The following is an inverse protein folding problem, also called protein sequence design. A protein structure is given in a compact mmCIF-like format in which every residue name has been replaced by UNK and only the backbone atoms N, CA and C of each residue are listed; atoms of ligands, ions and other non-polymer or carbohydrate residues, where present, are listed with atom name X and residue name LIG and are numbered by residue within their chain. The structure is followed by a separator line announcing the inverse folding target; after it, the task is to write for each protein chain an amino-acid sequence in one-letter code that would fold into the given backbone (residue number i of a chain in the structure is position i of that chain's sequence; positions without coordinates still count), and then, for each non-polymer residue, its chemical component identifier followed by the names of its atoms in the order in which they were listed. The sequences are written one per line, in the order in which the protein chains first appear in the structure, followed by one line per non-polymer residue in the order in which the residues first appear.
data_IF_558932878303
#
_entry.id   IF_558932878303
#
_cell.length_a   1.000
_cell.length_b   1.000
_cell.length_c   1.000
_cell.angle_alpha   90.00
_cell.angle_beta   90.00
_cell.angle_gamma   90.00
#
_symmetry.space_group_name_H-M   'P 1'
#
loop_
_entity.id
_entity.type
_entity.pdbx_description
1 polymer ?
#
# COMPACT_ATOMS: atom_id res chain seq x y z
N UNK A 1 7.05 -9.16 -13.95
CA UNK A 1 6.14 -8.36 -13.75
C UNK A 1 6.28 -7.31 -15.32
N UNK A 2 6.08 -6.97 -15.78
CA UNK A 2 6.53 -6.37 -17.28
C UNK A 2 6.48 -5.02 -16.90
N UNK A 3 7.52 -3.91 -17.30
CA UNK A 3 7.61 -2.69 -17.06
C UNK A 3 6.86 -1.96 -18.16
N UNK A 4 5.76 -1.39 -17.36
CA UNK A 4 4.64 -0.45 -17.18
C UNK A 4 4.72 0.75 -18.44
N UNK A 5 3.85 1.25 -19.14
CA UNK A 5 4.54 2.52 -19.76
C UNK A 5 4.37 3.80 -19.48
N UNK A 6 5.13 4.58 -20.04
CA UNK A 6 5.85 5.86 -19.51
C UNK A 6 4.44 6.57 -19.46
N UNK A 7 4.65 7.46 -18.16
CA UNK A 7 3.43 8.55 -18.12
C UNK A 7 3.77 9.76 -18.20
N UNK A 8 5.25 10.35 -17.82
CA UNK A 8 5.73 11.54 -18.31
C UNK A 8 7.32 11.21 -18.39
N UNK A 9 8.13 12.21 -18.65
CA UNK A 9 9.68 12.66 -18.80
C UNK A 9 10.72 11.17 -18.06
N UNK A 10 9.80 11.62 -16.88
CA UNK A 10 10.53 10.58 -15.81
C UNK A 10 10.93 8.90 -15.89
N UNK A 11 9.60 8.61 -15.57
CA UNK A 11 8.84 7.36 -15.97
C UNK A 11 9.53 6.63 -17.72
N UNK A 12 9.57 7.93 -18.68
CA UNK A 12 10.21 7.20 -19.74
C UNK A 12 12.13 7.18 -19.66
N UNK A 13 12.52 8.10 -18.85
CA UNK A 13 13.69 7.85 -19.00
C UNK A 13 14.32 6.34 -18.16
N UNK A 14 13.55 6.23 -17.19
CA UNK A 14 13.17 5.07 -16.11
C UNK A 14 13.29 4.08 -17.32
N UNK A 15 11.90 3.86 -17.82
CA UNK A 15 11.74 2.66 -18.60
C UNK A 15 12.34 2.90 -19.71
N UNK A 16 13.26 3.49 -20.51
CA UNK A 16 14.08 3.57 -21.40
C UNK A 16 15.69 2.53 -20.78
N UNK A 17 16.08 3.57 -19.87
CA UNK A 17 17.48 2.94 -19.26
C UNK A 17 17.10 1.47 -18.61
N UNK A 18 15.90 0.60 -18.36
CA UNK A 18 15.97 -0.41 -17.49
C UNK A 18 15.99 -1.53 -18.15
N UNK A 19 16.26 -1.15 -19.79
CA UNK A 19 16.20 -2.44 -21.04
C UNK A 19 17.17 -2.70 -21.04
N UNK A 20 18.30 -1.76 -20.63
CA UNK A 20 19.56 -2.09 -21.37
C UNK A 20 20.46 -2.64 -19.80
N UNK A 21 21.39 -3.61 -20.07
CA UNK A 21 22.21 -3.81 -18.82
C UNK A 21 22.58 -2.53 -17.98
N UNK A 22 23.20 -2.13 -16.99
CA UNK A 22 23.75 -1.37 -16.30
C UNK A 22 24.41 -0.58 -16.88
N UNK A 23 24.32 0.66 -16.70
CA UNK A 23 24.72 1.48 -17.24
C UNK A 23 24.54 2.98 -16.72
N UNK A 24 25.64 4.66 -16.89
CA UNK A 24 26.11 5.17 -16.39
C UNK A 24 24.42 5.98 -16.35
N UNK A 25 23.95 6.52 -15.55
CA UNK A 25 22.26 6.90 -15.54
C UNK A 25 22.61 8.18 -14.96
N UNK A 26 22.65 9.45 -15.37
CA UNK A 26 23.05 10.92 -15.12
C UNK A 26 21.59 11.13 -14.34
N UNK A 27 21.17 11.19 -13.54
CA UNK A 27 20.05 12.08 -12.47
C UNK A 27 19.93 13.25 -13.16
N UNK A 28 20.79 13.72 -13.12
CA UNK A 28 20.88 15.58 -13.25
C UNK A 28 20.14 16.10 -14.53
N UNK A 29 20.20 15.35 -15.82
CA UNK A 29 19.48 14.50 -17.18
C UNK A 29 18.00 14.85 -17.11
N UNK A 30 17.54 14.39 -15.79
CA UNK A 30 16.19 14.40 -15.57
C UNK A 30 15.34 15.20 -14.93
N UNK A 31 14.56 16.12 -15.61
CA UNK A 31 13.82 17.48 -14.98
C UNK A 31 12.47 16.69 -13.98
N UNK A 32 12.68 16.66 -12.79
CA UNK A 32 11.58 16.37 -11.43
C UNK A 32 10.88 18.03 -11.14
N UNK A 33 9.29 17.85 -11.27
CA UNK A 33 8.93 19.18 -11.38
C UNK A 33 8.56 19.37 -9.60
N UNK A 34 9.07 20.39 -9.27
CA UNK A 34 9.04 20.82 -7.82
C UNK A 34 7.84 21.87 -7.39
N UNK A 35 7.07 21.64 -8.53
CA UNK A 35 5.57 22.61 -8.33
C UNK A 35 4.81 22.09 -7.86
N UNK A 36 4.17 21.19 -8.57
CA UNK A 36 2.77 20.24 -8.57
C UNK A 36 2.96 19.62 -7.35
N UNK A 37 1.71 19.23 -7.07
CA UNK A 37 1.47 17.96 -5.75
C UNK A 37 2.42 17.25 -6.07
N UNK A 38 2.93 16.31 -5.11
CA UNK A 38 3.71 14.84 -5.58
C UNK A 38 2.61 13.91 -5.50
N UNK A 39 1.58 13.92 -4.42
CA UNK A 39 0.92 13.29 -4.18
C UNK A 39 -0.24 12.09 -5.63
N UNK A 40 -0.22 13.27 -6.39
CA UNK A 40 -1.09 13.04 -7.82
C UNK A 40 -0.40 13.20 -8.87
N UNK A 41 1.01 13.25 -8.91
CA UNK A 41 1.93 13.42 -10.20
C UNK A 41 1.98 11.86 -10.42
N UNK A 42 1.33 11.86 -11.80
CA UNK A 42 1.27 10.24 -12.34
C UNK A 42 2.39 9.80 -12.84
N UNK A 43 3.68 10.69 -13.28
CA UNK A 43 5.02 10.18 -13.83
C UNK A 43 5.98 10.24 -12.49
N UNK A 44 5.52 11.18 -11.17
CA UNK A 44 6.77 10.81 -10.44
C UNK A 44 6.49 9.85 -9.66
N UNK A 45 5.27 9.19 -9.39
CA UNK A 45 4.70 8.38 -8.67
C UNK A 45 4.62 7.08 -9.25
N UNK A 46 4.78 6.64 -10.81
CA UNK A 46 5.21 5.78 -11.09
C UNK A 46 6.75 5.23 -11.18
N UNK A 47 7.34 6.18 -11.65
CA UNK A 47 8.61 6.20 -11.35
C UNK A 47 9.13 6.10 -10.27
N UNK A 48 8.68 6.82 -8.96
CA UNK A 48 8.99 6.02 -7.81
C UNK A 48 8.56 4.32 -7.15
N UNK A 49 7.14 3.81 -7.87
CA UNK A 49 7.13 2.70 -8.18
C UNK A 49 8.05 1.70 -8.49
N UNK A 50 8.56 1.87 -9.71
CA UNK A 50 9.37 1.05 -11.40
C UNK A 50 10.75 1.01 -9.86
N UNK A 51 11.20 2.38 -9.05
CA UNK A 51 12.03 2.16 -8.33
C UNK A 51 12.48 1.23 -7.10
N UNK A 52 11.13 1.34 -6.39
CA UNK A 52 10.97 0.61 -5.27
C UNK A 52 10.94 -0.94 -5.43
N UNK A 53 10.10 -1.48 -7.25
CA UNK A 53 9.84 -2.82 -7.64
C UNK A 53 11.45 -3.59 -7.91
N UNK A 54 12.30 -2.51 -7.83
CA UNK A 54 13.68 -3.67 -7.67
C UNK A 54 14.51 -4.27 -6.28
N UNK A 55 13.69 -3.56 -5.64
CA UNK A 55 13.94 -4.30 -4.33
C UNK A 55 12.87 -5.09 -3.65
N UNK A 56 12.22 -5.39 -4.42
CA UNK A 56 11.29 -6.84 -3.83
C UNK A 56 11.01 -7.79 -5.29
N UNK A 57 10.50 -7.55 -5.99
CA UNK A 57 10.24 -8.95 -7.22
C UNK A 57 11.03 -8.50 -8.47
N UNK A 58 11.53 -7.34 -8.79
CA UNK A 58 11.68 -6.63 -10.14
C UNK A 58 11.01 -6.38 -11.00
N UNK A 59 11.66 -6.44 -12.34
CA UNK A 59 10.88 -6.05 -13.80
C UNK A 59 11.41 -7.49 -14.57
N UNK A 60 10.83 -7.64 -15.40
CA UNK A 60 11.31 -8.85 -16.43
C UNK A 60 11.90 -8.37 -17.14
N UNK A 61 12.66 -8.45 -17.65
CA UNK A 61 14.00 -8.83 -18.15
C UNK A 61 14.94 -7.31 -18.28
N UNK A 62 15.11 -7.19 -16.93
CA UNK A 62 15.93 -5.82 -15.90
C UNK A 62 16.10 -6.56 -15.73
N UNK A 63 18.20 -6.54 -15.49
CA UNK A 63 18.79 -6.81 -14.25
C UNK A 63 18.97 -6.95 -13.26
N UNK A 64 19.01 -7.71 -12.29
CA UNK A 64 19.03 -7.44 -10.61
C UNK A 64 20.11 -6.35 -10.27
N UNK A 65 21.45 -5.89 -11.37
CA UNK A 65 22.60 -5.19 -10.63
C UNK A 65 22.06 -4.03 -10.50
N UNK A 66 21.01 -3.44 -11.42
CA UNK A 66 20.46 -2.00 -11.39
C UNK A 66 19.30 -1.46 -9.58
N UNK A 67 19.41 -2.51 -8.90
CA UNK A 67 18.96 -2.73 -7.34
C UNK A 67 19.53 -1.22 -6.82
N UNK A 68 21.29 -1.54 -7.27
CA UNK A 68 22.04 -0.63 -6.61
C UNK A 68 22.73 0.22 -6.91
N UNK A 69 22.28 0.57 -8.63
CA UNK A 69 22.92 1.42 -9.57
C UNK A 69 23.09 3.13 -8.75
N UNK A 70 23.90 3.74 -8.78
CA UNK A 70 24.14 5.06 -7.59
C UNK A 70 23.42 6.32 -8.43
N UNK A 71 23.23 6.32 -9.90
CA UNK A 71 22.10 7.07 -10.41
C UNK A 71 20.81 7.04 -10.14
N UNK A 72 20.12 5.72 -10.42
CA UNK A 72 18.97 5.38 -10.41
C UNK A 72 18.96 5.89 -8.61
N UNK A 73 19.47 5.57 -7.47
CA UNK A 73 19.48 5.54 -6.31
C UNK A 73 19.26 6.99 -6.26
N UNK A 74 20.30 7.88 -6.69
CA UNK A 74 20.28 9.28 -6.76
C UNK A 74 18.97 10.08 -7.11
N UNK A 75 18.40 9.42 -8.62
CA UNK A 75 17.24 9.76 -8.92
C UNK A 75 16.16 9.70 -7.96
N UNK A 76 15.66 8.70 -7.15
CA UNK A 76 14.94 7.96 -6.80
C UNK A 76 14.75 8.88 -5.27
N UNK A 77 16.44 8.93 -4.93
CA UNK A 77 16.14 10.40 -3.75
C UNK A 77 15.62 11.28 -3.93
N UNK A 78 15.62 11.69 -4.75
CA UNK A 78 15.22 13.33 -5.76
C UNK A 78 13.51 13.18 -5.61
N UNK A 79 12.79 11.98 -6.44
CA UNK A 79 11.76 11.94 -5.88
C UNK A 79 11.22 11.52 -4.55
N UNK A 80 12.07 10.70 -3.47
CA UNK A 80 11.68 10.51 -2.42
C UNK A 80 10.93 11.78 -1.76
N UNK A 81 11.72 12.55 -1.48
CA UNK A 81 12.21 14.12 -1.01
C UNK A 81 11.07 14.96 -1.64
N UNK A 82 10.54 14.66 -2.77
CA UNK A 82 8.91 15.01 -3.17
C UNK A 82 7.79 14.80 -2.51
N UNK A 83 7.67 13.11 -2.68
CA UNK A 83 6.69 12.28 -1.94
C UNK A 83 6.67 12.64 -0.41
N UNK A 84 8.14 12.72 0.45
CA UNK A 84 7.96 13.04 1.77
C UNK A 84 7.29 14.77 1.99
N UNK A 85 7.69 15.60 1.13
CA UNK A 85 7.32 16.69 0.93
C UNK A 85 5.70 17.17 1.12
N UNK A 86 4.90 16.09 0.29
CA UNK A 86 3.47 15.97 0.05
C UNK A 86 3.24 15.32 1.05
N UNK A 87 3.53 13.85 1.86
CA UNK A 87 2.96 13.66 3.16
C UNK A 87 3.31 14.52 4.34
N UNK A 88 3.97 15.19 4.50
CA UNK A 88 4.25 16.15 5.62
C UNK A 88 3.09 17.48 5.50
N UNK A 89 3.02 17.73 4.53
CA UNK A 89 1.42 19.08 4.02
C UNK A 89 0.58 17.78 4.42
N UNK A 90 0.34 16.71 4.23
CA UNK A 90 -0.78 15.71 4.54
C UNK A 90 -1.54 15.87 5.42
N UNK A 91 -0.46 15.28 6.46
CA UNK A 91 -0.81 15.29 7.62
C UNK A 91 -0.41 16.34 8.32
N UNK A 92 0.23 17.67 8.33
CA UNK A 92 0.25 18.85 9.12
C UNK A 92 1.23 18.73 9.87
N UNK A 93 1.14 19.60 10.99
CA UNK A 93 2.48 19.36 12.13
C UNK A 93 1.94 18.28 13.21
N UNK A 94 2.23 17.43 13.50
CA UNK A 94 1.98 16.81 14.60
C UNK A 94 2.94 17.31 15.84
N UNK A 95 1.59 17.47 16.86
CA UNK A 95 1.86 17.78 17.96
C UNK A 95 3.36 16.64 18.87
N UNK A 96 3.77 16.83 20.26
CA UNK A 96 4.87 16.50 20.80
C UNK A 96 4.40 15.41 21.39
N UNK A 97 4.31 14.13 21.27
CA UNK A 97 4.04 13.22 21.82
C UNK A 97 4.72 12.37 22.62
N UNK A 98 4.74 12.27 23.86
CA UNK A 98 4.88 11.53 25.16
C UNK A 98 5.23 10.25 25.02
N UNK A 99 6.31 9.39 25.46
CA UNK A 99 6.56 8.19 25.10
C UNK A 99 5.08 7.62 25.53
N UNK A 100 4.30 7.84 27.07
CA UNK A 100 3.53 7.12 27.93
C UNK A 100 1.98 7.51 27.24
N UNK A 101 2.11 8.61 26.38
CA UNK A 101 1.28 8.59 25.63
C UNK A 101 0.94 7.91 24.15
N UNK A 102 1.74 7.76 23.67
CA UNK A 102 1.28 7.00 22.50
C UNK A 102 0.65 6.45 21.63
N UNK A 103 -0.31 5.18 22.36
CA UNK A 103 -1.11 4.50 22.82
C UNK A 103 -2.36 5.54 22.59
N UNK A 104 -2.44 6.36 23.26
CA UNK A 104 -3.70 7.45 23.36
C UNK A 104 -3.60 8.50 22.50
N UNK A 105 -2.00 8.85 21.33
CA UNK A 105 -2.01 9.51 20.31
C UNK A 105 -2.37 8.61 19.46
N UNK A 106 -2.44 7.18 18.87
CA UNK A 106 -2.71 6.93 18.15
C UNK A 106 -3.95 6.31 17.90
N UNK A 107 -4.85 6.30 18.89
CA UNK A 107 -6.58 5.91 19.46
C UNK A 107 -6.59 7.36 18.38
N UNK A 108 -6.34 8.21 19.15
CA UNK A 108 -6.93 9.68 18.47
C UNK A 108 -6.83 10.26 16.94
N UNK A 109 -5.80 9.59 16.36
CA UNK A 109 -5.22 9.48 15.15
C UNK A 109 -6.67 9.04 14.26
N UNK A 110 -6.45 7.82 15.09
CA UNK A 110 -7.77 7.01 14.47
C UNK A 110 -9.17 7.05 14.52
N UNK A 111 -9.67 8.11 15.22
CA UNK A 111 -10.33 8.30 16.12
C UNK A 111 -11.50 9.75 15.27
N UNK A 112 -10.23 10.97 15.00
CA UNK A 112 -10.27 11.93 14.24
C UNK A 112 -10.32 11.51 12.41
N UNK A 113 -10.55 10.46 12.25
CA UNK A 113 -10.20 10.17 10.80
C UNK A 113 -11.67 9.96 10.31
N UNK A 114 -12.42 10.80 9.45
CA UNK A 114 -14.01 11.32 9.27
C UNK A 114 -14.25 11.25 7.69
N UNK A 115 -13.11 10.57 7.43
CA UNK A 115 -12.95 9.79 5.96
C UNK A 115 -14.46 9.61 5.26
N UNK A 116 -14.25 9.05 4.26
CA UNK A 116 -16.02 8.89 3.65
C UNK A 116 -15.73 7.82 3.52
N UNK A 117 -16.87 6.69 3.71
CA UNK A 117 -16.77 5.37 3.88
C UNK A 117 -16.95 4.46 2.94
N UNK A 118 -16.21 4.66 2.27
CA UNK A 118 -15.82 3.36 0.89
C UNK A 118 -16.86 2.17 1.19
N UNK A 119 -15.89 1.46 2.51
CA UNK A 119 -16.60 0.47 2.73
C UNK A 119 -17.90 -0.15 2.80
N UNK A 120 -18.88 1.49 3.68
CA UNK A 120 -19.93 1.41 3.35
C UNK A 120 -20.73 1.49 2.20
N UNK A 121 -20.03 2.13 1.45
CA UNK A 121 -20.63 1.84 -0.07
C UNK A 121 -20.42 0.77 -0.85
N UNK A 122 -19.53 -0.24 -0.52
CA UNK A 122 -19.17 -1.37 -1.16
C UNK A 122 -20.29 -2.05 -0.66
N UNK A 123 -20.45 -1.86 0.44
CA UNK A 123 -21.40 -3.32 1.26
C UNK A 123 -22.40 -3.02 0.88
N UNK A 124 -23.51 -1.63 0.36
CA UNK A 124 -24.68 -1.55 -0.10
C UNK A 124 -25.12 -0.89 -1.17
N UNK A 125 -24.29 -0.57 -2.07
CA UNK A 125 -24.29 0.24 -2.92
C UNK A 125 -23.32 -0.07 -4.63
N UNK A 126 -22.44 -0.93 -4.37
CA UNK A 126 -21.26 -1.08 -5.21
C UNK A 126 -21.33 -2.12 -6.53
N UNK A 127 -21.78 -2.21 -7.53
CA UNK A 127 -21.55 -2.57 -8.59
C UNK A 127 -20.59 -3.90 -8.54
N UNK A 128 -21.02 -5.13 -9.38
CA UNK A 128 -19.57 -5.86 -9.54
C UNK A 128 -18.56 -5.38 -9.90
N UNK A 129 -18.55 -4.44 -11.36
CA UNK A 129 -18.11 -3.96 -11.99
C UNK A 129 -16.80 -2.88 -10.89
N UNK A 130 -17.46 -2.01 -9.89
CA UNK A 130 -17.18 -1.26 -8.82
C UNK A 130 -16.11 -2.33 -7.89
N UNK A 131 -16.33 -2.94 -7.83
CA UNK A 131 -15.38 -3.83 -6.31
C UNK A 131 -14.61 -4.77 -7.28
N UNK A 132 -14.41 -4.88 -8.64
CA UNK A 132 -13.65 -5.20 -9.38
C UNK A 132 -12.29 -3.78 -9.60
N UNK A 133 -12.97 -2.82 -10.04
CA UNK A 133 -11.83 -1.36 -10.05
C UNK A 133 -11.29 -1.41 -8.68
N UNK A 134 -12.13 -1.60 -7.06
CA UNK A 134 -11.60 -1.64 -5.84
C UNK A 134 -10.38 -3.02 -5.88
N UNK A 135 -10.77 -3.85 -6.08
CA UNK A 135 -9.89 -4.83 -6.18
C UNK A 135 -8.44 -4.34 -6.84
N UNK A 136 -8.49 -4.33 -7.91
CA UNK A 136 -7.81 -3.70 -8.94
C UNK A 136 -7.26 -2.45 -8.62
N UNK A 137 -7.27 -1.72 -7.58
CA UNK A 137 -6.78 -0.55 -6.74
C UNK A 137 -5.74 -1.49 -5.27
N UNK A 138 -6.72 -2.39 -5.11
CA UNK A 138 -6.07 -2.90 -4.01
C UNK A 138 -4.76 -3.76 -4.06
N UNK A 139 -4.96 -4.58 -5.45
CA UNK A 139 -3.84 -5.54 -6.08
C UNK A 139 -2.26 -4.90 -6.09
N UNK A 140 -2.42 -4.03 -5.76
CA UNK A 140 -1.11 -3.49 -6.39
C UNK A 140 0.22 -3.70 -4.80
N UNK A 141 -1.33 -3.43 -3.82
CA UNK A 141 -0.31 -3.71 -2.50
C UNK A 141 -0.89 -5.45 -1.95
N UNK A 142 -2.40 -5.91 -2.12
CA UNK A 142 -2.22 -7.17 -0.78
C UNK A 142 -1.71 -8.40 -1.97
N UNK A 143 -1.29 -8.46 -3.40
CA UNK A 143 -0.58 -9.66 -3.85
C UNK A 143 1.38 -9.35 -3.44
N UNK A 144 1.48 -8.69 -2.36
CA UNK A 144 3.05 -9.03 -1.74
C UNK A 144 2.58 -8.50 -0.65
N UNK A 145 1.27 -8.35 0.24
CA UNK A 145 1.04 -7.97 1.32
C UNK A 145 1.96 -8.49 2.45
N UNK A 146 2.41 -7.80 3.41
CA UNK A 146 3.69 -7.45 4.43
C UNK A 146 4.53 -7.59 4.21
N UNK A 147 5.14 -7.30 2.62
CA UNK A 147 6.76 -7.15 2.31
C UNK A 147 6.83 -5.97 2.96
N UNK A 148 6.12 -4.85 2.90
CA UNK A 148 7.26 -3.57 2.77
C UNK A 148 7.30 -3.43 4.43
N UNK A 149 6.29 -3.96 5.24
CA UNK A 149 6.70 -4.22 6.50
C UNK A 149 7.58 -5.00 7.19
N UNK A 150 8.12 -5.85 6.55
CA UNK A 150 9.13 -6.82 6.90
C UNK A 150 10.69 -6.40 6.49
N UNK A 151 11.05 -5.35 5.97
CA UNK A 151 12.02 -4.29 5.79
C UNK A 151 12.52 -3.93 7.51
N UNK A 152 11.31 -3.45 8.18
CA UNK A 152 11.49 -3.45 10.01
C UNK A 152 12.19 -4.13 10.53
N UNK A 153 11.98 -5.45 10.94
CA UNK A 153 12.56 -6.62 11.68
C UNK A 153 13.77 -6.89 11.63
N UNK A 154 14.95 -6.62 10.46
CA UNK A 154 16.50 -6.98 10.79
C UNK A 154 16.97 -5.00 11.50
N UNK A 155 15.91 -4.35 11.64
CA UNK A 155 16.14 -2.70 12.29
C UNK A 155 15.85 -2.80 13.75
N UNK A 156 15.16 -3.49 14.03
CA UNK A 156 14.30 -3.74 15.24
C UNK A 156 15.35 -4.49 16.78
N UNK A 157 15.17 -4.54 17.55
CA UNK A 157 15.59 -5.71 18.74
C UNK A 157 14.23 -5.80 20.17
N UNK A 158 14.57 -6.45 21.01
CA UNK A 158 13.78 -6.76 21.72
C UNK A 158 12.30 -6.83 21.52
N UNK A 159 11.36 -6.71 22.25
CA UNK A 159 9.70 -6.79 22.38
C UNK A 159 9.13 -6.38 20.76
N UNK A 160 9.92 -5.09 20.58
CA UNK A 160 8.78 -4.34 19.22
C UNK A 160 8.93 -5.17 18.27
N UNK A 161 10.23 -6.15 18.01
CA UNK A 161 11.19 -7.12 16.97
C UNK A 161 10.17 -8.69 17.42
N UNK A 162 9.73 -8.96 18.46
CA UNK A 162 9.19 -9.95 18.36
C UNK A 162 7.61 -10.17 18.18
N UNK A 163 7.08 -9.16 19.08
CA UNK A 163 5.87 -8.33 17.77
C UNK A 163 5.28 -8.29 16.73
N UNK A 164 6.52 -7.27 16.47
CA UNK A 164 6.58 -7.17 14.56
C UNK A 164 6.42 -8.42 13.82
N UNK A 165 7.04 -9.41 14.36
CA UNK A 165 7.44 -11.29 13.99
C UNK A 165 6.37 -11.72 13.96
N UNK A 166 5.73 -11.60 15.45
CA UNK A 166 4.38 -12.50 15.62
C UNK A 166 3.24 -11.94 14.64
N UNK A 167 2.95 -10.51 14.25
CA UNK A 167 1.91 -10.02 13.46
C UNK A 167 2.11 -10.53 11.93
N UNK A 168 3.80 -10.34 11.21
CA UNK A 168 3.93 -10.78 9.96
C UNK A 168 3.91 -12.05 10.11
N UNK A 169 3.88 -13.18 10.93
CA UNK A 169 4.13 -14.22 10.61
C UNK A 169 2.84 -15.46 10.58
N UNK A 170 1.44 -14.16 11.26
CA UNK A 170 0.05 -14.37 10.68
C UNK A 170 0.00 -13.94 8.97
N UNK A 171 0.31 -12.74 8.82
CA UNK A 171 0.32 -11.82 7.25
C UNK A 171 0.66 -13.18 6.41
N UNK A 172 2.10 -13.81 6.93
CA UNK A 172 2.49 -15.08 5.86
C UNK A 172 2.09 -16.10 6.11
N UNK A 173 0.63 -16.71 6.67
CA UNK A 173 -0.16 -17.41 6.34
C UNK A 173 0.63 -19.08 7.59
N UNK A 174 1.51 -18.24 8.99
CA UNK A 174 2.61 -19.22 9.63
C UNK A 174 3.22 -19.92 8.04
N UNK A 175 3.64 -19.44 7.67
CA UNK A 175 4.49 -20.02 6.44
C UNK A 175 3.89 -21.37 5.83
N UNK A 176 2.31 -21.00 5.49
CA UNK A 176 1.62 -22.07 5.15
C UNK A 176 0.71 -21.17 3.60
N UNK A 177 1.18 -21.55 2.71
CA UNK A 177 0.45 -21.11 1.51
C UNK A 177 -0.68 -20.25 1.23
N UNK A 178 -1.66 -21.51 1.17
CA UNK A 178 -2.90 -21.71 0.71
C UNK A 178 -3.27 -20.60 2.56
N UNK A 179 -2.53 -19.66 3.49
CA UNK A 179 -3.35 -19.21 4.26
C UNK A 179 -2.67 -17.98 3.78
N UNK A 180 -1.58 -17.41 3.26
CA UNK A 180 -1.20 -16.77 3.11
C UNK A 180 -1.72 -15.37 2.74
N UNK A 181 -2.13 -14.44 3.22
CA UNK A 181 -2.96 -13.04 2.65
C UNK A 181 -2.87 -12.43 1.25
N UNK A 182 -1.88 -12.48 0.75
CA UNK A 182 -1.25 -12.68 -0.65
C UNK A 182 -1.72 -13.65 -1.84
N UNK A 183 -1.83 -14.83 -1.34
CA UNK A 183 -2.81 -15.93 -1.74
C UNK A 183 -3.85 -15.86 -2.00
N UNK A 184 -4.70 -15.36 -0.72
CA UNK A 184 -5.99 -15.24 -0.01
C UNK A 184 -6.70 -14.59 -1.50
N UNK A 185 -5.88 -13.19 -1.09
CA UNK A 185 -6.55 -12.18 -2.30
C UNK A 185 -6.26 -12.66 -3.57
N UNK A 186 -5.07 -13.09 -4.27
CA UNK A 186 -5.52 -14.03 -5.27
C UNK A 186 -6.39 -14.41 -5.99
N UNK A 187 -6.89 -15.32 -4.83
CA UNK A 187 -7.95 -16.76 -4.82
C UNK A 187 -9.03 -15.56 -5.23
N UNK A 188 -9.26 -14.65 -4.51
CA UNK A 188 -10.94 -13.76 -4.27
C UNK A 188 -10.21 -13.16 -5.85
N UNK A 189 -9.35 -12.76 -6.59
CA UNK A 189 -9.26 -12.20 -7.78
C UNK A 189 -9.62 -12.85 -9.02
N UNK A 190 -9.23 -14.31 -8.89
CA UNK A 190 -9.67 -15.22 -9.59
C UNK A 190 -11.19 -15.46 -9.61
N UNK A 191 -12.07 -15.90 -8.67
CA UNK A 191 -13.14 -16.01 -8.23
C UNK A 191 -13.70 -14.44 -9.03
N UNK A 192 -13.07 -13.24 -8.89
CA UNK A 192 -13.77 -12.34 -9.55
C UNK A 192 -13.82 -12.46 -11.21
N UNK A 193 -13.01 -13.21 -11.50
CA UNK A 193 -12.81 -13.20 -13.05
C UNK A 193 -11.82 -12.11 -13.62
N UNK A 194 -10.56 -12.04 -12.55
CA UNK A 194 -9.97 -10.75 -12.75
C UNK A 194 -8.08 -11.33 -13.12
N UNK A 195 -7.40 -10.70 -14.14
CA UNK A 195 -5.93 -11.55 -13.89
C UNK A 195 -5.33 -11.45 -12.22
N UNK A 196 -5.42 -12.42 -11.68
CA UNK A 196 -4.55 -12.15 -10.15
C UNK A 196 -2.88 -12.22 -10.58
N UNK A 197 -2.15 -12.05 -11.72
CA UNK A 197 -0.71 -12.07 -11.87
C UNK A 197 -0.20 -10.56 -11.10
N UNK A 198 0.93 -11.00 -10.09
CA UNK A 198 1.35 -9.35 -9.63
C UNK A 198 1.80 -8.40 -10.21
N UNK A 199 1.25 -7.37 -9.97
CA UNK A 199 1.60 -5.69 -11.35
C UNK A 199 0.28 -5.88 -12.21
N UNK A 200 -0.53 -6.85 -12.60
CA UNK A 200 -1.58 -6.46 -13.79
C UNK A 200 -2.01 -5.50 -14.14
N UNK A 201 -2.42 -4.50 -12.95
CA UNK A 201 -2.98 -3.92 -12.86
C UNK A 201 -2.14 -1.97 -12.42
N UNK A 202 -0.94 -2.24 -12.34
CA UNK A 202 -0.23 -1.47 -12.40
C UNK A 202 -0.36 -0.17 -13.15
N UNK A 203 -0.62 -0.49 -14.77
CA UNK A 203 -0.70 0.10 -15.27
C UNK A 203 -2.26 1.22 -15.74
N UNK A 204 -3.38 0.46 -15.12
CA UNK A 204 -4.73 0.86 -14.79
C UNK A 204 -4.55 2.07 -13.40
N UNK A 205 -4.00 1.71 -12.67
CA UNK A 205 -4.00 2.56 -11.55
C UNK A 205 -3.41 3.94 -11.37
N UNK A 206 -4.48 4.66 -11.11
CA UNK A 206 -4.01 6.35 -10.69
C UNK A 206 -3.00 6.57 -9.83
N UNK A 207 -2.16 7.44 -9.84
CA UNK A 207 -0.97 8.04 -8.93
C UNK A 207 -1.19 7.98 -7.64
N UNK A 208 -2.11 8.24 -7.36
CA UNK A 208 -2.70 8.21 -5.64
C UNK A 208 -2.92 6.57 -5.24
N UNK A 209 -3.01 5.51 -5.96
CA UNK A 209 -2.86 4.36 -5.60
C UNK A 209 -1.68 3.83 -5.34
N UNK A 210 -0.73 4.38 -6.34
CA UNK A 210 1.01 4.41 -6.39
C UNK A 210 1.43 5.26 -4.99
N UNK A 211 0.93 6.31 -4.61
CA UNK A 211 1.48 6.96 -3.59
C UNK A 211 1.10 6.03 -2.57
N UNK A 212 0.21 5.66 -2.56
CA UNK A 212 -0.16 4.55 -0.95
C UNK A 212 0.80 3.69 -1.11
N UNK A 213 0.84 3.18 -2.22
CA UNK A 213 2.08 1.94 -2.19
C UNK A 213 3.67 2.50 -1.98
N UNK A 214 4.05 3.58 -2.49
CA UNK A 214 5.22 4.39 -2.81
C UNK A 214 5.67 4.20 -1.09
N UNK A 215 4.56 5.00 0.22
CA UNK A 215 4.74 5.52 1.01
C UNK A 215 5.33 4.14 2.61
N UNK A 216 5.01 3.05 1.68
CA UNK A 216 4.88 1.77 2.78
C UNK A 216 6.51 1.93 2.30
N UNK A 217 7.11 1.83 1.04
CA UNK A 217 8.53 1.26 0.81
C UNK A 217 9.76 2.54 1.21
N UNK A 218 8.75 3.69 0.94
CA UNK A 218 9.50 4.86 1.71
C UNK A 218 9.75 4.50 3.06
N UNK A 219 9.19 4.19 3.96
CA UNK A 219 9.38 4.30 5.18
C UNK A 219 10.00 2.37 5.55
N UNK A 220 9.65 1.45 4.33
CA UNK A 220 10.60 0.01 4.34
C UNK A 220 11.74 0.45 4.11
N UNK A 221 12.06 1.09 3.19
CA UNK A 221 13.75 0.61 3.05
C UNK A 221 14.64 2.07 3.47
N UNK A 222 13.97 2.82 3.99
CA UNK A 222 14.93 3.86 5.00
C UNK A 222 14.61 3.34 6.54
N UNK A 223 15.79 3.46 7.30
CA UNK A 223 16.55 3.17 8.63
C UNK A 223 15.51 4.14 9.43
N UNK A 224 15.83 5.37 9.05
CA UNK A 224 15.38 6.54 10.16
C UNK A 224 13.40 6.51 9.83
N UNK A 225 13.13 5.94 8.95
CA UNK A 225 11.54 6.33 9.29
C UNK A 225 11.31 4.60 9.77
N UNK A 226 11.66 3.79 10.48
CA UNK A 226 11.56 2.61 10.92
C UNK A 226 10.12 3.09 11.94
N UNK A 227 10.18 4.27 12.83
CA UNK A 227 8.92 4.67 13.53
C UNK A 227 7.78 5.04 12.75
N UNK A 228 7.61 5.57 11.61
CA UNK A 228 6.62 5.97 10.93
C UNK A 228 6.45 4.86 9.99
N UNK A 229 7.09 3.02 9.69
CA UNK A 229 6.53 2.33 9.73
C UNK A 229 5.94 1.37 10.50
N UNK A 230 6.39 1.32 11.51
CA UNK A 230 5.79 1.09 12.80
C UNK A 230 4.09 1.83 13.20
N UNK A 231 4.29 3.04 12.97
CA UNK A 231 3.13 3.94 13.31
C UNK A 231 2.26 3.66 12.32
N UNK A 232 2.64 3.16 10.81
CA UNK A 232 1.53 2.64 9.62
C UNK A 232 1.00 1.43 9.83
N UNK A 233 1.94 0.41 10.61
CA UNK A 233 1.27 -0.87 10.16
C UNK A 233 -0.06 -0.98 11.68
N UNK A 234 0.69 0.01 12.52
CA UNK A 234 -0.22 0.12 14.06
C UNK A 234 -1.53 1.00 13.30
N UNK A 235 -1.66 1.98 12.34
CA UNK A 235 -2.99 2.48 11.98
C UNK A 235 -3.95 1.19 11.06
N UNK A 236 -2.76 0.34 10.35
CA UNK A 236 -3.59 -0.54 9.53
C UNK A 236 -4.56 -1.51 10.50
N UNK A 237 -3.71 -1.87 11.32
CA UNK A 237 -4.27 -3.10 11.75
C UNK A 237 -5.12 -2.53 12.97
N UNK A 238 -5.42 -1.30 13.58
CA UNK A 238 -6.08 -0.78 14.20
C UNK A 238 -7.51 -0.13 13.48
N UNK A 239 -7.33 -0.79 12.20
CA UNK A 239 -8.64 -0.21 11.13
C UNK A 239 -9.20 -0.98 9.92
N UNK A 240 -8.66 -1.88 10.30
CA UNK A 240 -9.10 -3.28 9.37
C UNK A 240 -10.47 -4.11 8.96
N UNK A 241 -10.11 -4.61 10.43
CA UNK A 241 -11.64 -5.31 10.76
C UNK A 241 -12.97 -4.91 9.89
N UNK A 242 -13.78 -3.62 10.47
CA UNK A 242 -14.58 -3.13 10.13
C UNK A 242 -15.14 -3.35 8.65
N UNK A 243 -13.83 -2.42 7.73
CA UNK A 243 -14.01 -1.92 6.72
C UNK A 243 -13.72 -4.06 6.18
N UNK A 244 -13.19 -4.50 6.78
CA UNK A 244 -13.04 -6.00 5.36
C UNK A 244 -14.03 -6.64 6.03
N UNK A 245 -15.00 -6.73 7.03
CA UNK A 245 -16.33 -7.29 7.40
C UNK A 245 -17.28 -6.98 6.29
N UNK A 246 -17.51 -5.27 5.92
CA UNK A 246 -18.16 -4.45 4.92
C UNK A 246 -17.68 -5.10 3.99
N UNK A 247 -16.37 -4.79 3.44
CA UNK A 247 -16.28 -5.81 1.85
C UNK A 247 -16.70 -6.83 1.92
N UNK A 248 -16.22 -7.68 2.29
CA UNK A 248 -16.78 -9.29 2.60
C UNK A 248 -18.04 -9.27 2.14
N UNK A 249 -18.85 -8.34 2.95
CA UNK A 249 -20.59 -8.70 2.50
C UNK A 249 -20.90 -7.54 2.08
N UNK A 250 -20.45 -6.78 1.08
CA UNK A 250 -20.29 -6.39 -0.56
C UNK A 250 -20.54 -7.48 -1.48
N UNK A 251 -19.04 -8.67 -1.06
CA UNK A 251 -18.96 -9.36 -2.13
C UNK A 251 -19.95 -10.38 -2.20
N UNK A 252 -20.59 -10.58 -1.07
CA UNK A 252 -21.30 -11.43 -0.96
C UNK A 252 -22.74 -11.22 -1.68
N UNK A 253 -23.19 -9.64 -0.99
CA UNK A 253 -24.46 -9.39 -2.17
C UNK A 253 -24.32 -9.47 -3.09
N UNK A 254 -23.12 -9.33 -3.82
CA UNK A 254 -22.53 -9.20 -5.40
C UNK A 254 -21.89 -10.79 -5.96
N UNK A 255 -22.78 -11.90 -5.57
CA UNK A 255 -22.68 -13.08 -5.66
C UNK A 255 -21.89 -13.68 -5.33
N UNK A 256 -20.68 -13.40 -4.57
CA UNK A 256 -19.06 -14.05 -4.19
C UNK A 256 -19.29 -15.43 -3.09
N UNK A 257 -18.66 -16.20 -3.28
CA UNK A 257 -18.71 -17.25 -2.93
C UNK A 257 -17.46 -17.51 -1.35
N UNK A 258 -17.71 -18.37 -0.79
CA UNK A 258 -17.12 -18.39 0.73
C UNK A 258 -15.31 -18.23 0.15
N UNK A 259 -14.89 -19.05 -1.02
CA UNK A 259 -13.75 -18.79 -1.71
C UNK A 259 -13.46 -17.06 -1.71
N UNK A 260 -14.29 -16.47 -2.76
CA UNK A 260 -14.30 -15.06 -2.96
C UNK A 260 -13.93 -14.11 -1.50
N UNK A 261 -14.75 -14.36 -0.73
CA UNK A 261 -14.68 -13.77 0.61
C UNK A 261 -13.82 -13.86 1.56
N UNK A 262 -12.74 -15.02 1.16
CA UNK A 262 -11.74 -15.29 2.72
C UNK A 262 -10.97 -14.50 2.80
N UNK A 263 -10.42 -13.66 2.10
CA UNK A 263 -9.40 -12.81 2.57
C UNK A 263 -9.79 -12.18 3.60
N UNK A 264 -11.01 -11.18 3.25
CA UNK A 264 -11.92 -10.18 3.75
C UNK A 264 -12.59 -11.22 5.36
N UNK A 265 -12.61 -12.23 5.18
CA UNK A 265 -13.29 -12.85 6.48
C UNK A 265 -12.08 -12.71 7.87
N UNK A 266 -10.46 -13.10 6.72
CA UNK A 266 -9.61 -13.60 7.75
C UNK A 266 -9.30 -12.19 8.75
N UNK A 267 -9.35 -11.29 7.97
CA UNK A 267 -9.01 -9.67 8.77
C UNK A 267 -9.83 -9.54 9.73
N UNK A 268 -11.56 -10.28 9.20
CA UNK A 268 -12.03 -9.99 10.55
C UNK A 268 -11.73 -10.90 11.93
N UNK A 269 -11.05 -11.80 11.98
CA UNK A 269 -10.61 -13.01 12.78
C UNK A 269 -9.59 -12.52 13.55
N UNK A 270 -8.64 -12.04 12.39
CA UNK A 270 -7.24 -12.20 13.12
C UNK A 270 -6.91 -10.51 14.00
N UNK A 271 -7.89 -9.85 13.68
CA UNK A 271 -7.20 -8.15 13.87
C UNK A 271 -7.37 -8.00 15.27
N UNK A 272 -8.61 -8.34 15.97
CA UNK A 272 -8.77 -7.96 17.88
C UNK A 272 -7.64 -8.16 18.41
N UNK A 273 -6.82 -8.99 18.10
CA UNK A 273 -5.56 -9.35 18.53
C UNK A 273 -4.47 -8.71 18.46
N UNK A 274 -4.33 -8.20 16.78
CA UNK A 274 -3.11 -8.06 16.01
C UNK A 274 -3.06 -6.23 16.47
N UNK A 275 -4.14 -5.61 16.55
CA UNK A 275 -4.69 -4.14 16.66
C UNK A 275 -3.32 -4.50 18.18
N UNK A 276 -3.89 -4.97 19.55
CA UNK A 276 -3.46 -4.86 21.10
C UNK A 276 -2.06 -4.93 20.56
N UNK A 277 -1.20 -6.15 19.46
CA UNK A 277 0.00 -6.34 19.66
C UNK A 277 0.55 -4.63 18.79
N UNK A 278 -0.08 -4.64 18.01
CA UNK A 278 0.53 -3.16 17.06
C UNK A 278 0.82 -2.12 18.20
N UNK A 279 -0.22 -1.66 18.33
CA UNK A 279 -0.38 -0.63 19.45
C UNK A 279 0.73 -0.58 20.99
N UNK A 280 0.34 -1.94 21.82
CA UNK A 280 0.70 -2.04 22.94
C UNK A 280 2.43 -2.39 22.78
N UNK A 281 2.34 -3.84 22.31
CA UNK A 281 3.76 -4.64 22.24
C UNK A 281 4.60 -4.42 21.34
N UNK A 282 4.37 -3.51 20.35
CA UNK A 282 5.10 -3.28 19.39
C UNK A 282 5.45 -1.56 19.18
N UNK A 283 4.31 -0.79 19.09
CA UNK A 283 4.67 1.22 19.43
C UNK A 283 5.08 1.52 20.53
N UNK A 284 4.29 1.12 21.34
CA UNK A 284 4.38 1.34 23.42
C UNK A 284 5.99 1.12 23.21
N UNK A 285 6.09 0.03 23.28
CA UNK A 285 7.58 -0.83 23.77
C UNK A 285 8.61 -0.08 22.68
N UNK A 286 8.35 -0.14 21.19
CA UNK A 286 9.45 0.87 20.60
C UNK A 286 9.55 2.07 21.29
N UNK A 287 8.65 2.95 21.48
CA UNK A 287 8.89 4.25 21.76
C UNK A 287 9.64 3.98 23.28
N UNK A 288 9.18 3.00 23.68
CA UNK A 288 10.04 3.22 25.43
C UNK A 288 11.25 2.88 25.35
N UNK A 289 11.89 1.93 23.74
CA UNK A 289 13.46 1.81 23.52
C UNK A 289 13.81 3.10 22.97
N UNK A 290 13.17 3.72 21.95
CA UNK A 290 13.68 5.12 20.93
C UNK A 290 12.76 5.89 20.96
N UNK A 291 12.60 6.84 22.25
CA UNK A 291 11.89 7.99 22.98
C UNK A 291 11.50 9.31 21.82
N UNK A 292 12.86 9.40 21.13
CA UNK A 292 12.88 10.54 19.79
C UNK A 292 12.07 10.15 18.64
N UNK A 293 11.99 8.72 18.37
CA UNK A 293 10.95 8.74 17.43
C UNK A 293 9.39 8.28 18.03
N UNK A 294 9.07 8.93 18.90
CA UNK A 294 7.74 8.44 19.06
C UNK A 294 6.87 9.89 17.58
N UNK A 295 7.03 11.07 17.63
CA UNK A 295 6.59 11.82 16.43
C UNK A 295 6.38 10.90 15.10
N UNK A 296 7.50 10.18 15.04
CA UNK A 296 7.40 9.58 13.97
C UNK A 296 6.48 8.38 13.53
N UNK A 297 6.26 7.66 14.08
CA UNK A 297 5.22 6.59 14.48
C UNK A 297 3.70 7.42 14.64
N UNK A 298 3.68 8.33 15.35
CA UNK A 298 2.40 9.31 14.72
C UNK A 298 2.07 10.08 13.34
N UNK A 299 3.15 10.65 12.79
CA UNK A 299 3.44 10.39 11.52
C UNK A 299 2.86 9.55 10.52
N UNK A 300 3.43 8.22 10.59
CA UNK A 300 2.79 6.66 10.02
C UNK A 300 1.57 6.37 9.91
N UNK A 301 1.15 6.77 11.45
CA UNK A 301 -0.06 6.36 11.25
C UNK A 301 -1.15 7.56 10.77
N UNK A 302 -0.69 8.71 10.88
CA UNK A 302 -1.28 9.73 10.00
C UNK A 302 -0.99 9.76 8.68
N UNK A 303 -0.17 9.08 8.22
CA UNK A 303 -0.20 8.90 6.96
C UNK A 303 -0.66 7.92 6.41
N UNK A 304 -0.76 7.01 6.63
CA UNK A 304 -1.77 5.73 6.13
C UNK A 304 -3.23 6.10 6.08
N UNK A 305 -3.60 6.80 7.08
CA UNK A 305 -4.80 7.00 7.24
C UNK A 305 -5.14 7.98 6.21
N UNK A 306 -4.78 9.34 6.16
CA UNK A 306 -4.81 10.53 5.01
C UNK A 306 -4.40 9.55 3.47
N UNK A 307 -3.42 8.83 3.25
CA UNK A 307 -3.57 7.74 2.23
C UNK A 307 -5.16 7.01 1.81
N UNK A 308 -4.94 6.76 2.51
CA UNK A 308 -6.00 5.73 2.53
C UNK A 308 -7.67 6.35 2.03
N UNK A 309 -7.82 7.44 3.16
CA UNK A 309 -8.86 8.89 2.73
C UNK A 309 -8.80 9.43 1.42
N UNK A 310 -7.92 9.50 0.71
CA UNK A 310 -7.58 10.10 -0.44
C UNK A 310 -8.21 9.39 -1.77
N UNK A 311 -7.23 7.97 -1.68
CA UNK A 311 -8.79 7.09 -2.13
C UNK A 311 -9.57 7.52 -2.31
N UNK A 312 -9.97 6.91 -1.20
CA UNK A 312 -11.35 6.42 -0.80
C UNK A 312 -12.47 7.67 -1.32
N UNK A 313 -11.95 9.28 -1.42
CA UNK A 313 -12.39 10.10 -1.95
C UNK A 313 -12.31 9.72 -3.53
N UNK A 314 -11.58 9.85 -3.97
CA UNK A 314 -10.95 9.70 -5.83
C UNK A 314 -12.30 8.58 -6.13
N UNK A 315 -12.07 7.26 -4.98
CA UNK A 315 -13.07 6.25 -6.12
C UNK A 315 -14.71 6.71 -5.97
N UNK A 316 -14.86 7.22 -4.62
CA UNK A 316 -16.30 7.60 -4.85
C UNK A 316 -16.56 8.61 -5.35
N UNK A 317 -15.80 9.72 -5.47
CA UNK A 317 -16.00 10.70 -6.66
C UNK A 317 -16.39 10.40 -8.01
N UNK A 318 -14.94 9.70 -8.80
CA UNK A 318 -15.32 8.36 -10.05
C UNK A 318 -16.52 7.96 -9.95
N UNK A 319 -17.30 7.11 -9.04
CA UNK A 319 -18.22 6.62 -9.26
C UNK A 319 -19.46 7.28 -9.29
N UNK A 320 -19.78 8.32 -8.04
CA UNK A 320 -20.90 9.25 -7.97
C UNK A 320 -20.80 9.84 -9.51
N UNK A 321 -19.75 10.40 -10.13
CA UNK A 321 -20.20 10.65 -11.92
C UNK A 321 -20.28 9.85 -12.94
N UNK A 322 -20.65 8.62 -12.57
CA UNK A 322 -21.02 7.35 -13.21
C UNK A 322 -19.54 7.20 -14.27
N UNK A 323 -18.24 7.59 -14.05
CA UNK A 323 -16.80 7.50 -14.02
C UNK A 323 -16.33 6.29 -13.43
N UNK A 324 -15.38 5.37 -14.52
CA UNK A 324 -13.62 4.29 -13.81
C UNK A 324 -13.06 5.35 -12.63
N UNK A 325 -13.04 4.52 -11.63
CA UNK A 325 -11.93 5.11 -10.51
C UNK A 325 -10.10 5.37 -11.03
N UNK A 326 -10.57 4.30 -12.12
CA UNK A 326 -9.09 3.67 -13.16
C UNK A 326 -8.31 5.39 -13.89
N UNK A 327 -7.46 4.82 -14.42
CA UNK A 327 -7.02 5.39 -15.64
C UNK A 327 -7.79 4.72 -17.21
N UNK A 328 -7.59 3.57 -17.01
CA UNK A 328 -8.91 2.90 -18.25
C UNK A 328 -9.51 2.32 -17.48
N UNK A 329 -10.60 1.95 -18.17
CA UNK A 329 -11.69 1.15 -17.77
C UNK A 329 -11.26 -0.55 -17.90
N UNK A 330 -11.55 -1.75 -16.93
CA UNK A 330 -10.90 -2.72 -17.15
C UNK A 330 -11.87 -3.31 -18.73
N UNK A 331 -11.34 -3.83 -19.51
CA UNK A 331 -11.52 -4.98 -20.24
C UNK A 331 -11.82 -6.12 -19.54
N UNK A 332 -12.90 -6.33 -18.93
CA UNK A 332 -13.23 -7.79 -18.65
C UNK A 332 -14.78 -8.18 -20.20
N UNK A 333 -13.17 -9.39 -20.50
CA UNK A 333 -14.59 -10.01 -21.37
C UNK A 333 -15.61 -10.99 -21.06
N UNK A 334 -17.09 -10.56 -21.28
CA UNK A 334 -18.09 -11.32 -20.62
C UNK A 334 -18.35 -12.78 -20.42
N UNK A 335 -17.16 -13.33 -20.90
CA UNK A 335 -17.44 -14.84 -20.90
C UNK A 335 -16.79 -15.77 -20.11
N UNK A 336 -16.62 -15.24 -19.23
CA UNK A 336 -15.45 -16.07 -17.85
C UNK A 336 -16.71 -16.69 -16.53
N UNK A 337 -18.13 -16.44 -16.56
CA UNK A 337 -19.24 -17.17 -15.69
C UNK A 337 -19.53 -18.24 -16.39
N UNK A 338 -18.36 -19.03 -16.47
CA UNK A 338 -19.05 -20.47 -16.74
C UNK A 338 -19.67 -21.37 -15.74
N UNK A 339 -21.13 -21.00 -16.39
CA UNK A 339 -22.30 -22.26 -15.96
C UNK A 339 -21.82 -23.66 -15.45
N UNK A 340 -21.56 -24.27 -14.16
CA UNK A 340 -20.78 -25.50 -14.00
C UNK A 340 -22.38 -26.40 -13.81
N UNK A 341 -23.41 -26.64 -14.22
CA UNK A 341 -24.62 -27.64 -14.23
C UNK A 341 -23.93 -28.68 -12.81
#
# INVERSE_FOLDING_TARGET
MELPSARGPISSALTIALRSAPHDFPPESITVNETGDPLWDDDLQLALFICYELHYRGWDEVSDDWEWQPGLLALRSRLERRLEWGLRNLVGPLPGVQPAALSASLKAVVEADDGPSLAKYIQTKASLEQFREFVAHRSVYHLREADPHTWAIPRLEGQPKAALVEIQADEYGGGQLDRMHSQLFRDTMTELGMDATYGAYVEAVPAITLTANNLMSLFGLHRRWRGALLGHLAAFEMTSSLPNRRYGNGLRRLGGDAVATRFYDEHVEADAVHEQIAVHDMCATFVAIEPDLAADVVFGAGCALAADRLIAEHVLDCWREGRTSLRQSLDLHPDTVGAST
#
